data_IF_382576534418
#
_entry.id   IF_382576534418
#
_cell.length_a   1.000
_cell.length_b   1.000
_cell.length_c   1.000
_cell.angle_alpha   90.00
_cell.angle_beta   90.00
_cell.angle_gamma   90.00
#
_symmetry.space_group_name_H-M   'P 1'
#
loop_
_entity.id
_entity.type
_entity.pdbx_description
1 polymer ?
#
# COMPACT_ATOMS: atom_id res chain seq x y z
N UNK A 1 -9.93 7.59 -3.11
CA UNK A 1 -9.76 6.42 -2.16
C UNK A 1 -8.48 7.31 -1.04
N UNK A 2 -9.11 7.59 -0.44
CA UNK A 2 -7.54 9.13 0.48
C UNK A 2 -7.12 8.30 1.26
N UNK A 3 -6.92 6.83 1.91
CA UNK A 3 -5.89 6.25 2.44
C UNK A 3 -6.14 4.56 2.01
N UNK A 4 -5.30 3.84 2.91
CA UNK A 4 -5.27 2.12 2.75
C UNK A 4 -6.27 2.00 3.56
N UNK A 5 -6.74 2.47 4.82
CA UNK A 5 -7.42 1.83 5.81
C UNK A 5 -9.13 1.91 5.60
N UNK A 6 -9.34 2.91 4.46
CA UNK A 6 -10.40 2.57 3.49
C UNK A 6 -10.50 1.60 2.67
N UNK A 7 -9.54 1.03 1.86
CA UNK A 7 -9.48 0.44 0.82
C UNK A 7 -9.56 -1.38 1.78
N UNK A 8 -8.65 -1.06 3.13
CA UNK A 8 -8.83 -2.43 3.60
C UNK A 8 -10.04 -2.17 4.41
N UNK A 9 -11.14 -1.52 5.37
CA UNK A 9 -12.19 -1.74 5.48
C UNK A 9 -13.11 -2.82 4.03
N UNK A 10 -12.55 -2.41 3.18
CA UNK A 10 -13.66 -3.22 1.86
C UNK A 10 -12.71 -4.53 1.95
N UNK A 11 -12.15 -4.61 2.18
CA UNK A 11 -11.30 -6.14 1.58
C UNK A 11 -11.51 -7.13 2.80
N UNK A 12 -11.40 -6.12 3.94
CA UNK A 12 -12.02 -7.23 5.58
C UNK A 12 -13.23 -7.21 5.39
N UNK A 13 -14.42 -6.43 5.14
CA UNK A 13 -15.29 -6.86 4.64
C UNK A 13 -16.03 -7.78 3.90
N UNK A 14 -15.18 -7.83 2.57
CA UNK A 14 -14.87 -9.04 1.83
C UNK A 14 -14.65 -10.52 2.23
N UNK A 15 -13.52 -10.01 2.87
CA UNK A 15 -13.35 -11.75 3.18
C UNK A 15 -14.12 -11.82 4.61
N UNK A 16 -14.56 -11.18 5.38
CA UNK A 16 -15.88 -11.36 6.63
C UNK A 16 -16.85 -12.17 6.02
N UNK A 17 -17.52 -11.49 4.53
CA UNK A 17 -18.75 -12.08 3.76
C UNK A 17 -18.32 -13.13 3.41
N UNK A 18 -17.23 -13.59 2.87
CA UNK A 18 -16.54 -14.99 2.09
C UNK A 18 -17.10 -15.81 3.54
N UNK A 19 -16.21 -15.51 4.57
CA UNK A 19 -16.24 -16.29 6.74
C UNK A 19 -17.64 -16.32 7.01
N UNK A 20 -18.42 -15.61 6.59
CA UNK A 20 -19.37 -15.68 7.13
C UNK A 20 -20.86 -16.99 6.40
N UNK A 21 -20.42 -16.59 4.72
CA UNK A 21 -21.05 -17.52 4.05
C UNK A 21 -20.61 -18.65 4.05
N UNK A 22 -19.25 -19.59 4.23
CA UNK A 22 -19.00 -20.26 4.79
C UNK A 22 -19.45 -20.95 6.13
N UNK A 23 -19.32 -20.15 7.17
CA UNK A 23 -20.19 -20.63 8.17
C UNK A 23 -21.55 -20.78 8.05
N UNK A 24 -22.51 -20.66 7.45
CA UNK A 24 -23.59 -20.15 6.45
C UNK A 24 -23.58 -21.55 6.28
N UNK A 25 -22.92 -22.38 5.68
CA UNK A 25 -22.78 -23.20 4.75
C UNK A 25 -22.86 -24.73 5.87
N UNK A 26 -22.26 -24.44 6.69
CA UNK A 26 -22.18 -25.83 7.99
C UNK A 26 -23.81 -25.21 9.23
N UNK A 27 -24.23 -24.34 8.91
CA UNK A 27 -25.50 -24.44 9.92
C UNK A 27 -26.67 -25.06 9.58
N UNK A 28 -26.90 -24.94 7.72
CA UNK A 28 -28.14 -26.02 6.74
C UNK A 28 -28.01 -27.48 7.27
N UNK A 29 -27.91 -27.53 8.30
CA UNK A 29 -28.22 -29.62 9.13
C UNK A 29 -29.26 -29.27 10.31
N UNK A 30 -29.84 -28.22 10.88
CA UNK A 30 -31.22 -27.85 11.00
C UNK A 30 -32.07 -28.08 10.63
N UNK A 31 -32.66 -28.33 9.48
CA UNK A 31 -34.29 -28.83 8.83
C UNK A 31 -34.88 -29.33 9.94
N UNK A 32 -35.90 -28.65 10.56
CA UNK A 32 -37.14 -29.01 11.54
C UNK A 32 -37.63 -29.90 11.00
N UNK A 33 -37.33 -31.72 11.49
CA UNK A 33 -38.13 -32.74 10.59
C UNK A 33 -39.75 -32.24 11.07
N UNK A 34 -40.53 -31.65 10.81
CA UNK A 34 -42.34 -31.46 11.23
C UNK A 34 -42.88 -31.22 9.39
N UNK A 35 -42.80 -32.26 8.67
CA UNK A 35 -43.26 -32.42 7.22
C UNK A 35 -44.57 -31.57 7.37
N UNK A 36 -44.69 -30.44 7.63
CA UNK A 36 -46.27 -29.66 7.38
C UNK A 36 -46.20 -28.69 6.74
N UNK A 37 -47.05 -28.10 5.52
CA UNK A 37 -47.24 -26.80 5.42
C UNK A 37 -48.05 -26.01 6.10
N UNK A 38 -47.85 -24.84 6.83
CA UNK A 38 -48.54 -23.81 7.65
C UNK A 38 -49.08 -22.66 6.90
N UNK A 39 -50.33 -22.61 6.98
CA UNK A 39 -51.16 -21.19 6.56
C UNK A 39 -50.99 -20.39 7.72
N UNK A 40 -50.63 -18.95 8.28
CA UNK A 40 -50.65 -18.27 8.95
C UNK A 40 -51.71 -18.14 9.90
N UNK A 41 -51.22 -18.16 11.65
CA UNK A 41 -52.29 -17.89 12.27
C UNK A 41 -52.79 -19.13 13.48
N UNK A 42 -51.97 -20.49 13.97
CA UNK A 42 -52.09 -20.99 14.68
C UNK A 42 -50.75 -21.15 15.72
N UNK A 43 -50.30 -21.12 16.86
CA UNK A 43 -49.10 -21.53 17.88
C UNK A 43 -48.69 -22.34 17.66
N UNK A 44 -47.76 -22.81 17.59
CA UNK A 44 -46.43 -23.85 17.41
C UNK A 44 -46.26 -24.51 18.72
N UNK A 45 -46.77 -25.56 19.07
CA UNK A 45 -46.56 -26.08 20.46
C UNK A 45 -44.76 -26.09 20.63
N UNK A 46 -43.76 -25.88 19.78
CA UNK A 46 -42.82 -26.56 19.70
C UNK A 46 -41.37 -25.88 20.47
N UNK A 47 -42.20 -24.45 21.07
CA UNK A 47 -41.43 -23.41 22.20
C UNK A 47 -40.09 -22.89 21.51
N UNK A 48 -40.19 -23.12 19.79
CA UNK A 48 -39.17 -22.52 19.46
C UNK A 48 -39.47 -20.75 19.21
N UNK A 49 -38.83 -19.59 19.48
CA UNK A 49 -39.46 -18.22 19.50
C UNK A 49 -39.46 -17.48 17.79
N UNK A 50 -40.39 -17.24 17.04
CA UNK A 50 -40.40 -16.86 16.09
C UNK A 50 -39.76 -15.15 16.38
N UNK A 51 -38.78 -15.42 15.70
CA UNK A 51 -37.75 -13.79 15.47
C UNK A 51 -38.69 -13.30 14.29
N UNK A 52 -39.39 -12.41 14.53
CA UNK A 52 -39.52 -11.78 13.77
C UNK A 52 -38.73 -10.16 13.20
N UNK A 53 -38.18 -11.13 11.92
CA UNK A 53 -37.26 -9.74 11.54
C UNK A 53 -38.05 -8.58 10.51
N UNK A 54 -38.15 -7.55 11.76
CA UNK A 54 -38.71 -6.47 11.10
C UNK A 54 -37.23 -5.44 10.28
N UNK A 55 -36.84 -5.94 8.83
CA UNK A 55 -36.28 -5.28 8.50
C UNK A 55 -36.65 -4.00 8.20
N UNK A 56 -36.19 -3.39 9.15
CA UNK A 56 -36.21 -1.79 9.07
C UNK A 56 -34.99 -1.09 8.23
N UNK A 57 -35.07 -0.80 7.01
CA UNK A 57 -34.53 -0.51 5.84
C UNK A 57 -34.26 1.08 6.41
N UNK A 58 -33.32 1.55 6.92
CA UNK A 58 -32.59 2.32 7.38
C UNK A 58 -31.21 2.61 6.38
N UNK A 59 -31.49 2.80 5.02
CA UNK A 59 -31.01 3.48 3.96
C UNK A 59 -30.33 5.11 4.79
N UNK A 60 -29.13 4.96 5.70
CA UNK A 60 -28.45 5.96 5.74
C UNK A 60 -27.12 6.15 5.01
N UNK A 61 -26.57 6.26 3.90
CA UNK A 61 -25.80 6.91 3.48
C UNK A 61 -25.07 8.01 4.13
N UNK A 62 -24.10 7.30 4.60
CA UNK A 62 -23.48 8.23 5.79
C UNK A 62 -22.39 7.43 6.13
N UNK A 63 -21.35 7.27 5.17
CA UNK A 63 -19.87 7.49 5.54
C UNK A 63 -19.03 8.29 6.32
N UNK A 64 -19.44 8.01 7.49
CA UNK A 64 -18.93 9.02 8.45
C UNK A 64 -17.62 9.22 7.81
N UNK A 65 -16.74 10.32 7.29
CA UNK A 65 -15.38 10.33 7.04
C UNK A 65 -14.71 10.86 8.48
N UNK A 66 -13.66 8.79 8.37
CA UNK A 66 -12.89 9.16 9.67
C UNK A 66 -12.10 10.68 9.61
N UNK A 67 -11.83 11.05 10.67
CA UNK A 67 -11.34 12.79 11.09
C UNK A 67 -9.71 11.81 10.78
N UNK A 68 -8.89 12.72 10.25
CA UNK A 68 -7.69 12.76 9.60
C UNK A 68 -6.43 12.46 10.72
N UNK A 69 -6.82 12.10 11.96
CA UNK A 69 -5.80 11.73 13.03
C UNK A 69 -5.83 10.61 13.14
N UNK A 70 -8.22 9.92 13.10
CA UNK A 70 -7.90 8.39 13.53
C UNK A 70 -7.41 7.88 11.59
N UNK A 71 -7.37 8.15 11.27
CA UNK A 71 -6.86 7.60 9.75
C UNK A 71 -5.33 7.28 9.44
N UNK A 72 -4.49 8.31 10.08
CA UNK A 72 -2.96 8.36 10.69
C UNK A 72 -2.74 7.11 11.42
N UNK A 73 -3.30 7.14 12.69
CA UNK A 73 -3.63 6.01 13.72
C UNK A 73 -3.54 4.54 12.88
N UNK A 74 -4.90 4.51 11.78
CA UNK A 74 -5.24 2.94 11.62
C UNK A 74 -3.63 2.75 10.67
N UNK A 75 -3.47 3.87 9.79
CA UNK A 75 -2.01 3.26 8.49
C UNK A 75 -1.06 3.02 9.36
N UNK A 76 -0.74 3.95 10.67
CA UNK A 76 0.88 3.70 11.07
C UNK A 76 0.75 2.09 12.04
N UNK A 77 -0.42 1.42 12.31
CA UNK A 77 -1.07 0.34 12.99
C UNK A 77 -1.04 -0.89 11.82
N UNK A 78 -1.02 -0.21 10.84
CA UNK A 78 -1.10 -1.03 9.10
C UNK A 78 0.16 -1.32 8.98
N UNK A 79 0.83 -0.34 8.96
CA UNK A 79 2.38 -0.42 8.78
C UNK A 79 3.68 -1.30 9.76
N UNK A 80 2.81 -0.94 10.99
CA UNK A 80 3.24 -1.71 11.87
C UNK A 80 3.44 -3.37 12.40
N UNK A 81 1.65 -3.55 11.92
CA UNK A 81 1.35 -5.30 11.69
C UNK A 81 2.26 -5.86 10.41
N UNK A 82 2.99 -5.25 9.24
CA UNK A 82 3.31 -5.27 8.44
C UNK A 82 4.98 -5.72 8.69
N UNK A 83 5.60 -4.90 9.21
CA UNK A 83 6.61 -4.75 9.94
C UNK A 83 6.96 -6.10 10.85
N UNK A 84 6.30 -6.22 11.59
CA UNK A 84 5.84 -7.35 12.63
C UNK A 84 5.83 -8.93 11.58
N UNK A 85 5.05 -8.82 10.42
CA UNK A 85 4.83 -10.30 9.85
C UNK A 85 6.35 -10.38 9.43
N UNK A 86 6.99 -8.83 8.89
CA UNK A 86 8.42 -9.07 8.11
C UNK A 86 9.50 -9.69 9.11
N UNK A 87 9.22 -9.20 10.33
CA UNK A 87 10.39 -9.85 11.28
C UNK A 87 10.20 -11.02 11.91
N UNK A 88 9.82 -11.93 11.74
CA UNK A 88 9.01 -13.81 12.33
C UNK A 88 8.84 -14.52 11.02
N UNK A 89 9.27 -15.59 11.09
CA UNK A 89 8.57 -16.62 10.29
C UNK A 89 7.42 -17.69 10.44
N UNK A 90 6.74 -17.28 10.20
CA UNK A 90 5.37 -18.03 10.68
C UNK A 90 5.52 -19.07 9.66
N UNK A 91 4.86 -20.41 10.13
CA UNK A 91 5.08 -21.48 9.59
C UNK A 91 3.60 -21.96 8.45
N UNK A 92 3.92 -22.43 7.71
CA UNK A 92 2.54 -22.50 7.10
C UNK A 92 1.75 -24.49 7.46
N UNK A 93 1.15 -24.57 7.37
CA UNK A 93 0.05 -25.66 8.12
C UNK A 93 -0.13 -26.47 6.96
N UNK A 94 -0.50 -28.15 7.11
CA UNK A 94 -1.42 -28.58 6.07
C UNK A 94 -2.41 -28.11 5.17
N UNK A 95 -2.82 -28.34 4.00
CA UNK A 95 -3.63 -27.91 3.71
C UNK A 95 -5.15 -28.46 4.10
N UNK A 96 -5.14 -29.42 4.72
CA UNK A 96 -6.34 -29.99 4.88
C UNK A 96 -6.22 -29.80 7.00
N UNK A 97 -5.89 -28.61 7.17
CA UNK A 97 -6.30 -28.08 8.60
C UNK A 97 -7.05 -27.16 8.36
N UNK A 98 -8.35 -27.20 9.51
CA UNK A 98 -9.24 -26.51 9.76
C UNK A 98 -9.01 -24.77 9.46
N UNK A 99 -7.59 -24.88 10.14
CA UNK A 99 -7.17 -23.03 10.14
C UNK A 99 -6.04 -22.63 9.06
N UNK A 100 -5.93 -23.94 7.99
CA UNK A 100 -5.02 -23.26 7.05
C UNK A 100 -5.08 -21.93 5.97
N UNK A 101 -6.67 -21.53 5.79
CA UNK A 101 -7.03 -20.40 5.43
C UNK A 101 -6.67 -19.19 6.22
N UNK A 102 -6.83 -19.21 7.40
CA UNK A 102 -6.51 -17.90 8.61
C UNK A 102 -4.97 -18.01 8.47
N UNK A 103 -4.60 -18.86 8.87
CA UNK A 103 -2.76 -19.27 8.95
C UNK A 103 -2.19 -18.52 7.63
N UNK A 104 -2.59 -18.93 6.37
CA UNK A 104 -2.23 -18.64 5.12
C UNK A 104 -2.23 -16.83 4.83
N UNK A 105 -3.76 -16.32 5.18
CA UNK A 105 -3.86 -14.69 5.31
C UNK A 105 -2.73 -14.44 6.22
N UNK A 106 -2.70 -14.75 7.42
CA UNK A 106 -1.71 -13.66 8.52
C UNK A 106 -0.32 -14.19 7.92
N UNK A 107 0.20 -14.61 6.88
CA UNK A 107 1.31 -14.89 6.23
C UNK A 107 1.25 -13.91 5.20
N UNK A 108 0.02 -13.20 4.59
CA UNK A 108 0.12 -11.93 3.37
C UNK A 108 0.99 -11.14 3.77
N UNK A 109 1.44 -10.64 2.72
CA UNK A 109 2.28 -9.46 2.76
C UNK A 109 1.54 -8.12 2.37
N UNK A 110 0.62 -8.20 2.06
CA UNK A 110 -0.35 -6.95 1.65
C UNK A 110 0.80 -6.40 0.39
N UNK A 111 0.99 -7.12 -0.44
CA UNK A 111 1.80 -6.48 -1.37
C UNK A 111 1.06 -5.44 -3.05
N UNK A 112 -0.28 -6.05 -2.61
CA UNK A 112 -1.50 -5.28 -4.00
C UNK A 112 -1.48 -3.72 -2.76
N UNK A 113 -0.82 -3.65 -1.83
CA UNK A 113 -1.08 -2.14 -1.17
C UNK A 113 -0.35 -1.62 -1.52
N UNK A 114 1.10 -2.40 -0.68
CA UNK A 114 2.33 -1.71 -0.29
C UNK A 114 3.67 -2.86 -0.93
N UNK A 115 3.99 -2.88 -1.93
CA UNK A 115 5.12 -3.87 -2.96
C UNK A 115 6.18 -3.66 -1.93
N UNK A 116 6.97 -2.43 -2.60
CA UNK A 116 8.13 -2.34 -1.66
C UNK A 116 9.58 -3.13 -1.98
N UNK A 117 8.82 -4.25 -2.96
CA UNK A 117 9.96 -5.03 -3.00
C UNK A 117 11.07 -5.05 -3.01
N UNK A 118 11.45 -4.22 -4.67
CA UNK A 118 12.50 -3.81 -4.90
C UNK A 118 13.78 -2.84 -3.81
N UNK A 119 12.76 -2.49 -2.92
CA UNK A 119 13.98 -2.22 -2.18
C UNK A 119 14.41 -3.11 -0.76
N UNK A 120 13.15 -4.22 -0.39
CA UNK A 120 13.58 -5.24 0.61
C UNK A 120 14.74 -6.87 -0.43
N UNK A 121 14.53 -6.44 -2.00
CA UNK A 121 15.52 -7.16 -2.50
C UNK A 121 17.04 -6.91 -2.66
N UNK A 122 17.15 -5.53 -3.14
CA UNK A 122 18.09 -4.80 -3.32
C UNK A 122 19.75 -4.85 -2.27
N UNK A 123 20.36 -5.83 -3.21
CA UNK A 123 21.52 -5.67 -2.41
C UNK A 123 22.54 -4.66 -1.84
N UNK A 124 22.20 -3.69 -2.68
CA UNK A 124 22.99 -2.42 -2.54
C UNK A 124 21.98 -1.33 -2.07
N UNK A 125 20.90 -1.55 -1.23
CA UNK A 125 19.98 -0.45 -0.82
C UNK A 125 20.04 0.61 -2.24
N UNK A 126 19.95 0.44 -2.86
CA UNK A 126 19.76 1.58 -4.51
C UNK A 126 17.84 1.70 -4.47
N UNK A 127 16.79 1.08 -3.82
CA UNK A 127 15.70 1.51 -4.08
C UNK A 127 15.14 1.95 -2.56
N UNK A 128 14.93 2.68 -2.32
CA UNK A 128 14.25 3.10 -1.19
C UNK A 128 12.91 3.55 -0.92
N UNK A 129 11.74 3.42 -0.45
CA UNK A 129 10.61 4.03 0.28
C UNK A 129 10.96 5.24 0.63
N UNK A 130 9.98 6.41 0.12
CA UNK A 130 9.70 7.91 0.19
C UNK A 130 8.42 8.17 0.92
N UNK A 131 8.41 8.43 1.80
CA UNK A 131 6.89 8.77 2.83
C UNK A 131 6.18 9.86 1.79
N UNK A 132 5.07 9.73 1.11
CA UNK A 132 4.49 11.29 0.92
C UNK A 132 2.77 11.01 0.97
N UNK A 133 2.52 10.30 2.36
CA UNK A 133 1.18 10.07 2.95
C UNK A 133 0.50 11.67 3.55
N UNK A 134 1.46 12.90 3.54
CA UNK A 134 1.00 13.94 3.83
C UNK A 134 0.48 14.70 2.93
N UNK A 135 1.09 14.34 1.68
CA UNK A 135 1.28 15.04 0.34
C UNK A 135 -0.53 15.09 0.13
N UNK A 136 -0.70 13.99 0.32
CA UNK A 136 -2.48 13.40 -0.47
C UNK A 136 -2.33 13.67 -2.20
N UNK A 137 -1.05 13.38 -2.98
CA UNK A 137 -1.23 13.38 -4.27
C UNK A 137 -0.97 12.31 -4.89
N UNK A 138 -1.06 10.86 -4.35
CA UNK A 138 -0.55 9.74 -4.71
C UNK A 138 -1.60 8.83 -3.97
N UNK A 139 -1.97 7.96 -4.88
CA UNK A 139 -2.93 6.54 -4.24
C UNK A 139 -1.93 5.97 -3.73
N UNK A 140 -0.70 5.60 -3.88
CA UNK A 140 0.16 4.70 -2.90
C UNK A 140 1.17 5.75 -1.79
N UNK A 141 0.98 5.92 -0.97
CA UNK A 141 1.22 6.64 0.15
C UNK A 141 2.68 6.90 0.11
N UNK A 142 3.60 5.75 -0.15
CA UNK A 142 5.54 5.30 -0.59
C UNK A 142 5.76 5.27 -1.96
N UNK A 143 6.07 5.91 -2.26
CA UNK A 143 7.20 6.09 -3.69
C UNK A 143 8.06 5.29 -3.53
N UNK A 144 8.78 4.98 -4.65
CA UNK A 144 10.32 4.38 -4.58
C UNK A 144 11.03 5.08 -5.17
N UNK A 145 12.23 5.81 -4.62
CA UNK A 145 13.16 6.78 -5.04
C UNK A 145 14.42 5.52 -5.85
N UNK A 146 15.18 5.31 -6.84
CA UNK A 146 16.66 4.66 -7.00
C UNK A 146 17.23 5.77 -6.98
N UNK A 147 18.18 5.51 -6.13
CA UNK A 147 19.58 6.36 -6.03
C UNK A 147 20.57 5.56 -7.13
N UNK A 148 21.10 6.10 -8.14
CA UNK A 148 21.71 5.79 -8.91
C UNK A 148 23.51 5.89 -8.57
N UNK A 149 23.70 6.13 -7.63
CA UNK A 149 25.08 5.86 -7.19
C UNK A 149 25.30 5.11 -6.57
N UNK A 150 24.07 3.88 -5.85
CA UNK A 150 24.04 2.55 -5.02
C UNK A 150 24.18 1.60 -6.37
N UNK A 151 23.31 1.75 -7.22
CA UNK A 151 23.04 0.92 -7.96
C UNK A 151 23.78 0.46 -9.04
N UNK A 152 24.21 -1.23 -9.06
CA UNK A 152 25.05 -1.80 -10.26
C UNK A 152 24.37 -2.72 -11.18
N UNK A 153 23.10 -2.51 -11.60
CA UNK A 153 22.20 -2.89 -12.55
C UNK A 153 21.86 -4.88 -11.96
N UNK A 154 22.34 -4.84 -11.11
CA UNK A 154 22.43 -6.23 -10.96
C UNK A 154 20.61 -6.88 -11.21
N UNK A 155 19.92 -6.18 -11.27
CA UNK A 155 18.59 -6.77 -12.34
C UNK A 155 17.74 -7.47 -10.86
N UNK A 156 18.20 -7.59 -9.40
CA UNK A 156 17.24 -8.39 -8.68
C UNK A 156 15.63 -7.85 -8.46
N UNK A 157 15.71 -5.96 -8.63
CA UNK A 157 14.57 -5.57 -8.29
C UNK A 157 14.06 -5.87 -9.28
N UNK A 158 14.15 -6.31 -10.59
CA UNK A 158 13.35 -6.77 -11.73
C UNK A 158 13.22 -7.91 -11.47
N UNK A 159 14.25 -8.91 -11.52
CA UNK A 159 13.50 -10.13 -11.38
C UNK A 159 12.81 -10.96 -10.07
N UNK A 160 12.43 -9.94 -9.03
CA UNK A 160 11.63 -9.96 -8.07
C UNK A 160 10.52 -9.23 -8.07
N UNK A 161 10.06 -8.23 -9.56
CA UNK A 161 9.27 -7.48 -9.48
C UNK A 161 7.72 -7.99 -9.72
N UNK A 162 6.44 -8.09 -8.73
CA UNK A 162 5.54 -9.14 -9.39
C UNK A 162 4.35 -7.74 -10.37
N UNK A 163 5.23 -6.59 -10.75
CA UNK A 163 4.20 -6.11 -11.43
C UNK A 163 4.96 -6.44 -13.20
N UNK A 164 6.34 -6.95 -13.18
CA UNK A 164 6.87 -7.15 -14.28
C UNK A 164 7.08 -5.67 -14.99
N UNK A 165 7.87 -4.73 -13.68
CA UNK A 165 8.80 -3.84 -13.73
C UNK A 165 10.00 -3.48 -13.94
N UNK A 166 11.05 -2.74 -14.15
CA UNK A 166 12.58 -2.57 -13.85
C UNK A 166 12.75 -1.60 -12.91
N UNK A 167 12.61 -1.71 -11.53
CA UNK A 167 12.10 -0.75 -10.66
C UNK A 167 13.87 0.46 -11.06
N UNK A 168 14.72 -0.20 -11.11
CA UNK A 168 16.16 0.39 -11.69
C UNK A 168 16.06 1.69 -12.62
N UNK A 169 15.07 1.40 -13.51
CA UNK A 169 14.92 2.29 -14.60
C UNK A 169 13.88 2.92 -14.51
N UNK A 170 12.55 2.12 -14.06
CA UNK A 170 11.61 2.72 -14.15
C UNK A 170 11.00 3.74 -13.69
N UNK A 171 12.02 3.35 -11.97
CA UNK A 171 11.13 4.31 -10.86
C UNK A 171 12.32 6.02 -10.98
N UNK A 172 11.51 6.51 -10.82
CA UNK A 172 12.30 8.40 -10.67
C UNK A 172 13.57 8.07 -9.40
N UNK A 173 14.59 8.41 -10.56
CA UNK A 173 16.04 8.44 -10.20
C UNK A 173 16.55 9.32 -9.40
N UNK A 174 17.17 9.48 -8.33
CA UNK A 174 18.54 10.23 -7.71
C UNK A 174 19.62 10.04 -8.20
N UNK A 175 20.42 11.06 -8.77
CA UNK A 175 21.77 11.25 -9.43
C UNK A 175 22.64 12.18 -8.40
N UNK A 176 23.83 11.79 -7.78
CA UNK A 176 25.16 12.00 -7.30
C UNK A 176 25.68 12.74 -8.10
N UNK A 177 25.89 12.60 -9.15
CA UNK A 177 26.76 13.18 -10.45
C UNK A 177 26.25 13.40 -11.32
N UNK A 178 26.77 14.90 -12.08
CA UNK A 178 26.46 16.07 -13.27
C UNK A 178 26.49 14.29 -14.12
N UNK A 179 27.58 13.70 -14.59
CA UNK A 179 28.20 12.57 -15.76
C UNK A 179 27.17 11.55 -15.24
N UNK A 180 26.84 11.17 -14.35
CA UNK A 180 25.65 9.78 -14.57
C UNK A 180 24.63 10.19 -14.80
N UNK A 181 23.79 11.47 -14.39
CA UNK A 181 22.93 12.46 -14.79
C UNK A 181 22.53 12.37 -16.17
N UNK A 182 23.72 13.06 -16.89
CA UNK A 182 23.66 13.12 -18.60
C UNK A 182 24.01 12.14 -19.42
N UNK A 183 24.58 11.07 -19.11
CA UNK A 183 24.54 9.84 -19.36
C UNK A 183 23.77 8.72 -19.27
N UNK A 184 22.66 9.12 -17.98
CA UNK A 184 21.36 8.68 -17.81
C UNK A 184 20.31 8.45 -18.83
N UNK A 185 19.29 7.79 -19.05
CA UNK A 185 17.82 7.51 -19.70
C UNK A 185 16.74 7.91 -19.06
N UNK A 186 16.95 7.72 -17.38
CA UNK A 186 15.97 7.51 -16.21
C UNK A 186 15.32 8.65 -15.94
N UNK A 187 14.04 9.08 -15.73
CA UNK A 187 13.34 9.80 -15.24
C UNK A 187 14.37 10.32 -13.79
N UNK A 188 13.86 11.35 -13.47
CA UNK A 188 15.29 11.98 -12.20
C UNK A 188 15.56 13.27 -12.29
N UNK A 189 16.39 13.15 -10.86
CA UNK A 189 16.60 14.99 -10.60
C UNK A 189 18.08 14.77 -10.09
N UNK A 190 19.06 15.85 -10.27
CA UNK A 190 20.19 16.06 -9.76
C UNK A 190 20.17 17.47 -8.73
N UNK A 191 20.85 17.85 -7.74
CA UNK A 191 20.67 18.49 -6.83
C UNK A 191 22.12 18.93 -6.68
N UNK A 192 22.34 20.33 -6.95
CA UNK A 192 23.83 21.11 -6.69
C UNK A 192 23.83 22.21 -6.24
N UNK A 193 24.63 22.62 -4.85
CA UNK A 193 24.28 24.18 -4.91
C UNK A 193 23.22 24.88 -4.76
N UNK A 194 21.93 24.14 -4.21
CA UNK A 194 20.34 24.75 -4.40
C UNK A 194 19.73 24.80 -5.93
N UNK A 195 20.39 24.26 -6.98
CA UNK A 195 19.98 23.82 -8.29
C UNK A 195 19.36 22.36 -8.31
N UNK A 196 18.18 22.66 -9.06
CA UNK A 196 17.91 20.91 -9.40
C UNK A 196 17.37 21.39 -10.95
N UNK A 197 18.63 19.75 -11.33
CA UNK A 197 18.71 19.69 -12.72
C UNK A 197 17.47 18.26 -12.73
N UNK A 198 16.40 18.40 -13.60
CA UNK A 198 14.96 17.62 -13.17
C UNK A 198 14.99 17.09 -14.85
N UNK A 199 15.15 15.46 -15.13
CA UNK A 199 14.21 14.70 -16.17
C UNK A 199 13.49 13.92 -16.06
N UNK A 200 12.46 14.25 -17.02
CA UNK A 200 11.13 13.88 -17.52
C UNK A 200 10.89 13.30 -18.74
N UNK A 201 10.78 11.93 -18.93
CA UNK A 201 10.63 11.63 -20.54
C UNK A 201 11.26 11.89 -21.35
N UNK A 202 12.84 12.34 -20.88
CA UNK A 202 14.02 12.70 -21.66
C UNK A 202 14.18 14.04 -21.89
N UNK A 203 12.63 15.00 -21.56
CA UNK A 203 12.98 16.41 -21.21
C UNK A 203 13.73 16.77 -20.26
N UNK A 204 14.41 17.62 -20.26
CA UNK A 204 15.24 18.58 -19.13
C UNK A 204 14.50 19.94 -18.33
N UNK A 205 14.23 20.30 -17.35
CA UNK A 205 13.73 20.90 -16.72
C UNK A 205 14.88 21.50 -15.76
N UNK A 206 14.75 23.32 -15.78
CA UNK A 206 15.95 23.31 -14.78
C UNK A 206 14.94 24.15 -13.73
N UNK A 207 15.21 24.14 -11.99
CA UNK A 207 14.46 25.07 -11.05
C UNK A 207 15.58 25.68 -10.05
N UNK A 208 15.52 25.51 -8.56
CA UNK A 208 15.76 26.09 -6.96
C UNK A 208 15.04 25.22 -6.34
N UNK A 209 15.83 24.68 -5.22
CA UNK A 209 14.95 24.65 -3.95
C UNK A 209 15.59 26.11 -3.32
N UNK A 210 13.99 26.76 -2.36
CA UNK A 210 14.22 27.64 -1.34
C UNK A 210 14.36 26.76 0.18
N UNK A 211 15.35 27.95 0.91
CA UNK A 211 15.60 27.08 2.16
C UNK A 211 14.54 26.89 3.13
N UNK A 212 13.10 26.92 2.57
CA UNK A 212 11.77 26.44 3.05
C UNK A 212 11.46 24.79 2.35
N UNK A 213 12.86 24.80 1.87
CA UNK A 213 12.58 23.17 1.13
C UNK A 213 11.98 23.03 -0.27
N UNK A 214 11.33 24.49 -0.83
CA UNK A 214 10.09 24.54 -1.49
C UNK A 214 10.62 24.36 -3.40
N UNK A 215 10.30 23.63 -4.21
CA UNK A 215 10.75 23.65 -5.02
C UNK A 215 9.98 24.54 -6.01
N UNK A 216 10.86 25.55 -6.89
CA UNK A 216 11.05 26.18 -7.89
C UNK A 216 11.15 25.78 -9.29
N UNK A 217 10.09 25.05 -9.80
CA UNK A 217 10.55 24.40 -11.53
C UNK A 217 9.14 24.47 -12.22
N UNK A 218 9.07 23.68 -13.61
CA UNK A 218 8.10 23.98 -14.56
C UNK A 218 7.59 22.45 -14.60
N UNK A 219 7.52 21.98 -13.30
CA UNK A 219 6.98 20.67 -13.25
C UNK A 219 5.67 20.40 -12.46
N UNK A 220 4.98 18.95 -12.76
CA UNK A 220 3.80 18.48 -11.66
C UNK A 220 4.24 18.75 -10.16
N UNK A 221 3.50 18.89 -9.78
CA UNK A 221 3.38 19.01 -8.26
C UNK A 221 3.37 17.56 -7.50
N UNK A 222 3.50 16.55 -7.92
CA UNK A 222 4.05 15.19 -7.87
C UNK A 222 5.32 15.26 -7.81
N UNK A 223 5.96 15.57 -8.91
CA UNK A 223 7.80 15.85 -9.10
C UNK A 223 7.79 16.56 -8.16
N UNK A 224 7.15 17.86 -7.64
CA UNK A 224 7.61 18.87 -6.54
C UNK A 224 7.50 18.15 -5.05
N UNK A 225 6.32 17.43 -4.82
CA UNK A 225 6.45 16.56 -3.93
C UNK A 225 7.35 15.68 -3.83
N UNK A 226 8.00 14.86 -4.42
CA UNK A 226 9.32 13.99 -4.21
C UNK A 226 10.27 14.31 -4.16
N UNK A 227 10.60 15.49 -4.92
CA UNK A 227 12.18 16.44 -4.55
C UNK A 227 11.91 17.18 -2.93
N UNK A 228 11.12 18.02 -3.01
CA UNK A 228 10.92 18.79 -1.57
C UNK A 228 10.73 17.90 -0.15
N UNK A 229 9.99 16.45 -0.53
CA UNK A 229 10.39 15.18 0.49
C UNK A 229 11.91 15.07 0.32
N UNK A 230 12.83 15.02 -0.26
CA UNK A 230 13.72 13.92 -0.38
C UNK A 230 14.47 15.20 0.36
N UNK A 231 14.41 16.30 -0.06
CA UNK A 231 14.96 17.58 0.21
C UNK A 231 15.15 17.66 2.23
N UNK A 232 13.54 17.68 2.49
CA UNK A 232 13.29 17.91 4.16
C UNK A 232 13.92 16.63 4.98
N UNK A 233 13.03 15.65 4.78
CA UNK A 233 13.19 14.38 5.02
C UNK A 233 14.84 13.23 5.10
N UNK A 234 15.20 13.26 3.72
CA UNK A 234 15.97 12.33 3.72
C UNK A 234 17.37 13.37 2.61
N UNK A 235 17.50 14.48 3.36
CA UNK A 235 18.78 15.58 2.87
C UNK A 235 20.14 14.82 2.92
N UNK A 236 20.25 13.49 3.60
CA UNK A 236 21.23 12.27 3.90
C UNK A 236 21.85 12.18 2.55
N UNK A 237 20.74 11.83 1.65
CA UNK A 237 20.69 11.58 0.44
C UNK A 237 21.76 12.03 -1.08
N UNK A 238 21.72 13.47 -0.06
CA UNK A 238 22.23 14.41 -1.38
C UNK A 238 23.30 14.97 -0.90
N UNK A 239 24.13 13.93 -0.40
CA UNK A 239 25.74 14.34 0.24
C UNK A 239 26.57 13.92 -0.78
N UNK A 240 27.54 14.47 -1.34
CA UNK A 240 28.63 14.46 -2.32
C UNK A 240 28.95 12.80 -2.37
N UNK A 241 29.23 12.49 -3.59
CA UNK A 241 29.78 11.10 -3.62
C UNK A 241 31.47 11.36 -4.03
N UNK A 242 32.57 10.93 -3.72
CA UNK A 242 33.68 11.15 -4.17
C UNK A 242 33.84 10.71 -5.74
N UNK A 243 34.54 11.63 -6.50
CA UNK A 243 34.73 11.45 -7.70
C UNK A 243 36.12 10.45 -8.09
#
# INVERSE_FOLDING_TARGET
>A
VRCIASARDAVDKAIDMVYEELAAEDEDEEECSCGHEHADDEECSCGHHHHDHDHDDEDEDGADEMPDEDLRIAEDRFFEDIAAKKSRLKPSVDTSDEFFARTEARRCMECSYLCLKCVDVCPNRANIGIDLRETGLFEDPFQVLHIDAYCNECGNCATFCPHSGRPYKDKFTLFSLREDFENSTNSGFLVENDEVSIRLDGKVYQGNIGKDGSLNADVSEEIKAIIEEVFLSYSYLLSPVEE
#
